data_IF_218162625612
#
_entry.id   IF_218162625612
#
_cell.length_a   1.000
_cell.length_b   1.000
_cell.length_c   1.000
_cell.angle_alpha   90.00
_cell.angle_beta   90.00
_cell.angle_gamma   90.00
#
_symmetry.space_group_name_H-M   'P 1'
#
loop_
_entity.id
_entity.type
_entity.pdbx_description
1 polymer ?
#
# COMPACT_ATOMS: atom_id res chain seq x y z
N UNK A 1 -0.91 17.31 37.48
CA UNK A 1 -0.52 18.61 36.57
C UNK A 1 0.59 19.68 37.63
N UNK A 2 1.84 19.79 37.20
CA UNK A 2 2.89 20.15 37.38
C UNK A 2 2.41 21.71 38.02
N UNK A 3 1.06 22.44 37.16
CA UNK A 3 1.31 23.99 37.34
C UNK A 3 0.38 24.17 38.46
N UNK A 4 -0.92 23.16 38.99
CA UNK A 4 -2.00 23.38 39.90
C UNK A 4 -0.92 23.10 41.06
N UNK A 5 0.04 22.29 41.46
CA UNK A 5 0.89 21.88 42.40
C UNK A 5 1.66 22.64 42.87
N UNK A 6 2.13 23.80 41.63
CA UNK A 6 3.33 24.90 41.35
C UNK A 6 2.33 26.14 42.33
N UNK A 7 1.07 26.59 41.82
CA UNK A 7 0.01 27.45 42.27
C UNK A 7 -0.63 26.88 43.89
N UNK A 8 -0.14 25.38 43.92
CA UNK A 8 -0.59 25.78 45.82
C UNK A 8 0.38 25.88 46.72
N UNK A 9 1.89 25.34 45.92
CA UNK A 9 2.83 25.76 47.10
C UNK A 9 3.38 27.21 47.12
N UNK A 10 2.78 28.21 46.26
CA UNK A 10 2.97 29.53 46.65
C UNK A 10 2.12 30.75 46.80
N UNK A 11 1.11 29.67 46.71
CA UNK A 11 -0.39 30.69 47.48
C UNK A 11 -0.75 30.12 48.24
N UNK A 12 -0.53 29.24 48.94
CA UNK A 12 -1.15 28.05 49.71
C UNK A 12 -2.77 28.23 49.80
N UNK A 13 -3.75 28.49 48.67
CA UNK A 13 -4.92 28.13 48.78
C UNK A 13 -5.32 26.76 48.29
N UNK A 14 -6.09 25.97 49.19
CA UNK A 14 -6.63 24.85 48.47
C UNK A 14 -7.62 25.20 47.47
N UNK A 15 -7.74 25.08 46.52
CA UNK A 15 -8.45 25.31 45.23
C UNK A 15 -9.29 23.80 44.95
N UNK A 16 -10.65 23.77 44.98
CA UNK A 16 -11.12 22.34 45.22
C UNK A 16 -11.78 22.63 43.52
N UNK A 17 -11.20 22.95 42.88
CA UNK A 17 -11.13 23.06 41.39
C UNK A 17 -9.88 22.31 40.66
N UNK A 18 -9.95 21.87 39.86
CA UNK A 18 -8.34 21.36 39.06
C UNK A 18 -9.05 21.41 37.39
N UNK A 19 -8.64 21.88 36.55
CA UNK A 19 -8.46 21.98 34.93
C UNK A 19 -7.41 21.19 34.32
N UNK A 20 -8.02 20.37 33.52
CA UNK A 20 -7.43 19.43 33.17
C UNK A 20 -6.99 19.85 31.76
N UNK A 21 -5.82 19.77 31.26
CA UNK A 21 -5.90 19.94 30.03
C UNK A 21 -5.29 18.76 28.85
N UNK A 22 -5.17 18.72 27.81
CA UNK A 22 -5.32 17.79 26.81
C UNK A 22 -3.38 17.57 27.10
N UNK A 23 -2.48 16.55 26.74
CA UNK A 23 -1.74 16.54 26.42
C UNK A 23 -0.71 16.28 25.40
N UNK A 24 -1.85 16.43 24.68
CA UNK A 24 -1.66 16.58 22.77
C UNK A 24 -2.17 17.99 21.86
N UNK A 25 -1.61 18.01 20.90
CA UNK A 25 -2.41 19.34 20.25
C UNK A 25 -3.50 18.40 19.44
N UNK A 26 -4.64 18.74 18.80
CA UNK A 26 -5.43 17.53 18.08
C UNK A 26 -6.87 18.58 18.43
N UNK A 27 -7.61 17.84 17.84
CA UNK A 27 -9.31 17.88 17.43
C UNK A 27 -10.40 17.35 18.67
N UNK A 28 -10.99 17.80 19.42
CA UNK A 28 -11.76 17.28 20.48
C UNK A 28 -12.67 15.78 19.02
N UNK A 29 -12.21 14.77 19.26
CA UNK A 29 -13.30 13.68 18.29
C UNK A 29 -14.46 13.20 19.07
N UNK A 30 -14.64 13.21 21.04
CA UNK A 30 -15.82 12.70 21.58
C UNK A 30 -15.54 13.73 22.85
N UNK A 31 -17.33 14.21 22.84
CA UNK A 31 -16.61 14.51 24.69
C UNK A 31 -18.07 13.70 24.81
N UNK A 32 -17.26 12.99 26.52
CA UNK A 32 -17.53 12.01 27.47
C UNK A 32 -18.12 12.26 28.96
N UNK A 33 -17.67 13.08 29.24
CA UNK A 33 -18.51 14.14 30.07
C UNK A 33 -18.99 15.54 29.91
N UNK A 34 -20.38 15.14 30.38
CA UNK A 34 -21.30 16.54 30.44
C UNK A 34 -21.22 17.36 31.75
N UNK A 35 -21.94 18.61 31.39
CA UNK A 35 -21.61 19.58 32.83
C UNK A 35 -22.73 19.22 33.88
N UNK A 36 -22.27 19.46 34.81
CA UNK A 36 -22.73 18.65 36.29
C UNK A 36 -22.91 17.19 36.43
N UNK A 37 -22.17 16.97 35.29
CA UNK A 37 -21.58 15.05 35.95
C UNK A 37 -21.08 15.29 37.13
N UNK A 38 -21.60 13.65 37.72
CA UNK A 38 -20.22 13.42 38.92
C UNK A 38 -19.30 12.70 38.04
N UNK A 39 -17.87 12.71 37.95
CA UNK A 39 -17.23 11.66 37.49
C UNK A 39 -16.28 10.85 38.51
N UNK A 40 -15.92 9.91 38.36
CA UNK A 40 -14.70 8.93 38.69
C UNK A 40 -13.36 9.14 38.69
N UNK A 41 -12.23 8.34 39.20
CA UNK A 41 -11.12 8.26 38.88
C UNK A 41 -11.33 7.52 37.66
N UNK A 42 -10.36 8.28 36.81
CA UNK A 42 -10.09 7.56 35.15
C UNK A 42 -11.77 7.65 34.38
N UNK A 43 -12.62 8.08 34.75
CA UNK A 43 -13.63 8.48 33.68
C UNK A 43 -13.28 9.47 32.62
N UNK A 44 -13.19 8.57 31.42
CA UNK A 44 -12.60 9.84 29.71
C UNK A 44 -13.67 10.99 29.92
N UNK A 45 -13.13 11.55 29.83
CA UNK A 45 -13.95 13.34 29.53
C UNK A 45 -14.00 13.99 27.77
N UNK A 46 -12.51 13.12 27.47
CA UNK A 46 -12.45 13.47 25.85
C UNK A 46 -12.32 12.96 25.32
N UNK A 47 -11.98 12.59 24.06
CA UNK A 47 -11.36 12.08 22.85
C UNK A 47 -10.82 12.63 21.81
N UNK A 48 -9.63 13.00 22.23
CA UNK A 48 -8.60 14.10 21.67
C UNK A 48 -7.99 13.36 20.31
N UNK A 49 -7.66 13.38 18.88
CA UNK A 49 -7.35 13.06 17.89
C UNK A 49 -6.52 13.83 17.42
N UNK A 50 -5.14 13.23 17.07
CA UNK A 50 -3.90 14.16 16.19
C UNK A 50 -4.85 13.59 14.34
N UNK A 51 -4.99 14.75 13.73
CA UNK A 51 -5.63 14.47 12.31
C UNK A 51 -4.14 14.73 11.13
N UNK A 52 -2.61 14.82 11.59
CA UNK A 52 -1.90 15.37 10.59
C UNK A 52 -0.62 14.63 11.44
N UNK A 53 -0.05 13.72 11.12
CA UNK A 53 -0.65 12.95 9.62
C UNK A 53 -1.84 11.73 9.90
N UNK A 54 -3.08 11.81 9.52
CA UNK A 54 -3.83 10.77 9.23
C UNK A 54 -3.77 9.31 9.02
N UNK A 55 -4.15 8.37 9.47
CA UNK A 55 -4.02 7.14 9.71
C UNK A 55 -5.03 6.33 8.28
N UNK A 56 -4.85 5.68 7.97
CA UNK A 56 -5.53 4.75 7.12
C UNK A 56 -6.03 3.42 8.03
N UNK A 57 -6.47 2.85 8.02
CA UNK A 57 -6.74 1.22 8.62
C UNK A 57 -7.08 0.22 7.45
N UNK A 58 -6.79 -0.80 6.61
CA UNK A 58 -6.65 -1.51 5.37
C UNK A 58 -6.82 -2.95 6.06
N UNK A 59 -8.26 -3.45 5.27
CA UNK A 59 -7.86 -5.01 5.70
C UNK A 59 -7.98 -5.44 4.41
N UNK A 60 -6.42 -6.29 4.14
CA UNK A 60 -6.29 -6.99 3.70
C UNK A 60 -6.29 -8.30 3.41
N UNK A 61 -7.22 -8.99 2.73
CA UNK A 61 -6.95 -10.71 2.33
C UNK A 61 -5.72 -11.41 2.49
N UNK A 62 -5.09 -12.16 3.19
CA UNK A 62 -3.84 -13.09 3.41
C UNK A 62 -3.53 -13.16 2.58
N UNK A 63 -4.21 -13.92 1.38
CA UNK A 63 -3.67 -14.20 -0.17
C UNK A 63 -2.86 -13.17 -0.87
N UNK A 64 -3.40 -11.94 -0.81
CA UNK A 64 -2.96 -10.95 -1.08
C UNK A 64 -1.71 -9.73 -0.57
N UNK A 65 -1.50 -10.23 0.75
CA UNK A 65 0.05 -9.88 1.62
C UNK A 65 0.93 -9.64 0.88
N UNK A 66 1.17 -10.91 0.45
CA UNK A 66 2.72 -10.39 -0.59
C UNK A 66 2.95 -9.88 -1.47
N UNK A 67 1.94 -9.30 -1.92
CA UNK A 67 2.27 -7.91 -3.22
C UNK A 67 2.45 -7.15 -2.42
N UNK A 68 2.42 -6.72 -1.07
CA UNK A 68 2.55 -5.43 -0.49
C UNK A 68 3.76 -5.29 0.70
N UNK A 69 4.26 -4.20 0.17
CA UNK A 69 5.26 -3.91 1.26
C UNK A 69 5.38 -2.78 1.75
N UNK A 70 5.95 -2.50 2.95
CA UNK A 70 5.84 -1.17 3.57
C UNK A 70 6.86 0.12 2.55
N UNK A 71 5.53 0.84 2.70
CA UNK A 71 6.54 1.84 1.44
C UNK A 71 5.52 1.49 0.28
N UNK A 72 4.71 0.53 -0.11
CA UNK A 72 3.69 1.17 -1.10
C UNK A 72 2.78 1.88 -1.00
N UNK A 73 2.38 2.53 -2.61
CA UNK A 73 1.60 3.47 -2.51
C UNK A 73 0.11 3.08 -1.99
N UNK A 74 -0.53 3.73 -1.24
CA UNK A 74 -2.09 3.87 -1.41
C UNK A 74 -2.55 4.77 -1.78
N UNK A 75 -3.83 4.89 -2.87
CA UNK A 75 -4.21 5.25 -3.30
C UNK A 75 -5.91 5.30 -2.91
N UNK A 76 -6.72 6.44 -2.14
CA UNK A 76 -8.00 6.51 -1.79
C UNK A 76 -8.65 6.59 -3.36
N UNK A 77 -9.52 6.27 -3.48
CA UNK A 77 -10.45 6.09 -5.01
C UNK A 77 -11.22 7.40 -4.64
N UNK A 78 -11.94 7.93 -3.77
CA UNK A 78 -12.49 9.05 -3.52
C UNK A 78 -12.08 9.66 -1.98
N UNK A 79 -11.11 10.93 -1.77
CA UNK A 79 -11.25 11.88 -2.82
C UNK A 79 -9.83 11.98 -3.86
N UNK A 80 -9.58 10.80 -3.64
CA UNK A 80 -8.10 10.81 -4.73
C UNK A 80 -6.63 11.13 -3.83
N UNK A 81 -6.80 10.69 -2.42
CA UNK A 81 -6.07 10.95 -1.45
C UNK A 81 -4.91 9.77 -1.50
N UNK A 82 -3.34 10.27 -1.75
CA UNK A 82 -2.27 9.54 -1.81
C UNK A 82 -1.89 9.07 -0.04
N UNK A 83 -1.40 7.95 0.14
CA UNK A 83 -0.88 7.83 1.47
C UNK A 83 0.25 6.39 1.26
N UNK A 84 0.97 6.09 2.10
CA UNK A 84 2.12 4.90 2.01
C UNK A 84 1.83 4.07 3.23
N UNK A 85 2.17 2.69 3.09
CA UNK A 85 2.12 1.96 3.68
C UNK A 85 2.68 2.20 4.91
N UNK A 86 3.03 2.31 6.25
CA UNK A 86 3.68 2.27 6.85
C UNK A 86 3.98 0.74 7.99
N UNK A 87 3.05 0.24 8.00
CA UNK A 87 3.27 -0.68 8.87
C UNK A 87 1.79 -1.72 8.62
N UNK A 88 2.27 -3.38 8.34
CA UNK A 88 1.60 -4.29 7.81
C UNK A 88 1.48 -5.24 9.39
N UNK A 89 0.41 -5.43 9.76
CA UNK A 89 0.13 -6.36 10.95
C UNK A 89 0.23 -8.02 10.35
N UNK A 90 0.65 -8.57 11.63
CA UNK A 90 1.19 -10.15 11.72
C UNK A 90 0.12 -10.96 12.13
N UNK A 91 -0.89 -10.44 12.69
CA UNK A 91 -2.29 -10.99 12.77
C UNK A 91 -2.90 -11.12 12.15
N UNK A 92 -3.83 -12.24 11.79
CA UNK A 92 -4.95 -12.20 10.61
C UNK A 92 -6.36 -12.18 11.67
N UNK A 93 -7.32 -11.35 11.28
CA UNK A 93 -8.36 -11.02 11.55
C UNK A 93 -9.56 -12.24 11.54
N UNK A 94 -9.81 -12.71 12.81
CA UNK A 94 -11.26 -14.24 12.48
C UNK A 94 -12.39 -13.99 11.65
N UNK A 95 -12.72 -12.30 11.59
CA UNK A 95 -13.86 -12.28 10.91
C UNK A 95 -13.87 -12.31 9.12
N UNK A 96 -12.68 -11.76 9.02
CA UNK A 96 -12.89 -11.59 7.83
C UNK A 96 -11.44 -12.03 7.14
N UNK A 97 -10.39 -12.81 8.00
CA UNK A 97 -9.61 -13.55 6.97
C UNK A 97 -8.46 -12.63 6.42
N UNK A 98 -8.56 -11.19 7.66
CA UNK A 98 -7.81 -9.85 6.65
C UNK A 98 -6.46 -9.66 7.32
N UNK A 99 -5.55 -9.19 6.93
CA UNK A 99 -4.37 -8.33 7.76
C UNK A 99 -4.15 -7.05 7.87
N UNK A 100 -4.62 -6.51 9.17
CA UNK A 100 -4.45 -5.08 8.73
C UNK A 100 -3.45 -4.31 8.49
N UNK A 101 -3.03 -3.87 7.57
CA UNK A 101 -1.86 -2.56 6.84
C UNK A 101 -2.70 -1.10 6.85
N UNK A 102 -1.74 -0.55 7.60
CA UNK A 102 -1.86 1.09 8.43
C UNK A 102 -0.88 1.35 7.03
N UNK A 103 -1.84 2.59 6.95
CA UNK A 103 -1.39 3.58 5.72
C UNK A 103 -1.30 4.98 6.42
N UNK A 104 -0.22 5.86 6.23
CA UNK A 104 0.22 7.53 6.56
C UNK A 104 -0.55 8.30 5.16
N UNK A 105 -1.18 9.11 5.44
CA UNK A 105 -1.83 10.05 4.72
C UNK A 105 -1.00 11.22 4.97
N UNK A 106 -0.49 12.56 4.53
CA UNK A 106 0.47 13.43 4.89
C UNK A 106 -0.16 14.37 3.92
N UNK A 107 -0.40 15.01 3.00
CA UNK A 107 -1.49 15.44 2.07
C UNK A 107 -2.82 15.23 2.05
N UNK A 108 -3.92 16.54 1.43
CA UNK A 108 -5.01 15.85 1.16
C UNK A 108 -6.27 15.04 2.52
N UNK A 109 -5.21 15.00 3.65
CA UNK A 109 -5.45 14.34 5.18
C UNK A 109 -6.77 15.02 5.81
N UNK A 110 -7.04 15.84 5.34
CA UNK A 110 -8.16 17.40 5.71
C UNK A 110 -9.39 16.83 4.94
N UNK A 111 -9.28 16.29 3.64
CA UNK A 111 -10.31 15.35 3.18
C UNK A 111 -11.04 14.09 3.76
N UNK A 112 -10.60 13.82 4.08
CA UNK A 112 -10.55 12.15 5.35
C UNK A 112 -11.05 12.84 6.46
N UNK A 113 -12.26 12.12 7.42
CA UNK A 113 -12.80 12.02 8.63
C UNK A 113 -12.80 10.81 9.70
N UNK A 114 -11.86 10.83 10.93
CA UNK A 114 -12.00 9.97 11.16
C UNK A 114 -13.25 8.76 10.95
N UNK A 115 -13.14 7.78 11.42
CA UNK A 115 -14.23 6.94 11.16
C UNK A 115 -14.94 6.26 9.76
N UNK A 116 -14.89 7.38 8.60
CA UNK A 116 -14.66 6.83 7.73
C UNK A 116 -14.32 6.05 6.67
N UNK A 117 -15.50 5.18 6.77
CA UNK A 117 -15.62 4.27 5.42
C UNK A 117 -14.87 5.05 4.03
N UNK A 118 -13.61 3.88 3.73
CA UNK A 118 -13.19 4.71 1.83
C UNK A 118 -12.72 2.90 1.67
N UNK A 119 -12.41 3.66 0.28
CA UNK A 119 -12.32 2.33 -0.65
C UNK A 119 -10.78 2.68 -1.07
N UNK A 120 -10.04 1.86 -1.16
CA UNK A 120 -8.63 2.00 -1.70
C UNK A 120 -7.93 1.12 -2.64
N UNK A 121 -7.25 1.57 -3.47
CA UNK A 121 -5.74 0.93 -4.33
C UNK A 121 -4.83 0.86 -3.76
N UNK A 122 -4.08 -0.42 -3.55
CA UNK A 122 -2.69 -0.71 -3.05
C UNK A 122 -2.33 -1.04 -4.25
N UNK A 123 -1.11 -0.57 -4.60
CA UNK A 123 -0.42 -0.80 -5.40
C UNK A 123 0.90 -1.97 -5.14
N UNK A 124 0.89 -2.80 -5.59
CA UNK A 124 1.47 -4.03 -5.74
C UNK A 124 3.03 -3.77 -5.78
N UNK A 125 3.41 -4.14 -4.63
CA UNK A 125 5.55 -3.61 -4.81
C UNK A 125 5.95 -4.23 -5.73
N UNK A 126 5.86 -5.47 -6.24
CA UNK A 126 5.97 -6.31 -7.35
C UNK A 126 5.64 -5.67 -8.35
N UNK A 127 6.20 -4.87 -8.86
CA UNK A 127 6.04 -3.95 -10.43
C UNK A 127 6.62 -5.31 -11.04
N UNK A 128 5.76 -6.84 -11.71
CA UNK A 128 6.25 -7.47 -12.31
C UNK A 128 6.20 -6.51 -13.64
N UNK A 129 7.63 -6.72 -14.23
CA UNK A 129 7.97 -6.15 -15.68
C UNK A 129 7.24 -6.51 -16.51
N UNK A 130 5.77 -6.69 -17.08
CA UNK A 130 4.79 -6.26 -17.76
C UNK A 130 5.26 -5.94 -18.92
N UNK A 131 5.34 -6.42 -19.94
CA UNK A 131 5.42 -6.33 -21.39
C UNK A 131 4.76 -6.09 -22.49
N UNK A 132 3.75 -5.29 -23.25
CA UNK A 132 3.29 -6.03 -24.30
C UNK A 132 3.37 -5.97 -25.28
N UNK A 133 3.75 -7.61 -26.10
CA UNK A 133 4.57 -7.96 -26.43
C UNK A 133 3.48 -8.50 -28.23
N UNK A 134 3.39 -8.00 -29.38
CA UNK A 134 2.80 -8.85 -30.46
C UNK A 134 2.52 -10.58 -30.51
N UNK A 135 1.40 -10.91 -31.35
CA UNK A 135 1.55 -12.39 -31.04
C UNK A 135 2.67 -13.09 -31.70
N UNK A 136 2.97 -12.35 -33.03
CA UNK A 136 3.97 -13.13 -33.71
C UNK A 136 5.49 -12.76 -33.32
N UNK A 137 5.87 -12.27 -32.15
CA UNK A 137 7.38 -12.57 -31.59
C UNK A 137 7.42 -13.47 -30.72
N UNK A 138 6.47 -14.41 -29.90
CA UNK A 138 5.91 -15.54 -29.55
C UNK A 138 6.58 -16.54 -29.74
N UNK A 139 7.21 -17.27 -29.39
CA UNK A 139 7.91 -18.80 -29.61
C UNK A 139 7.77 -19.64 -28.67
N UNK A 140 6.19 -20.82 -28.80
CA UNK A 140 6.69 -21.98 -27.94
C UNK A 140 7.02 -23.12 -28.18
N UNK A 141 7.97 -23.60 -27.31
CA UNK A 141 8.66 -24.74 -27.31
C UNK A 141 8.74 -25.13 -25.97
N UNK A 142 8.46 -26.61 -25.84
CA UNK A 142 8.58 -27.52 -24.57
C UNK A 142 7.53 -26.88 -23.73
N UNK A 143 6.93 -26.86 -24.33
CA UNK A 143 5.41 -26.16 -23.01
C UNK A 143 5.77 -24.88 -22.45
N UNK A 144 6.81 -24.11 -22.41
CA UNK A 144 7.18 -22.83 -22.29
C UNK A 144 7.26 -21.80 -23.33
N UNK A 145 6.63 -20.64 -23.16
CA UNK A 145 6.75 -19.43 -24.17
C UNK A 145 7.99 -18.67 -23.85
N UNK A 146 8.38 -18.53 -25.15
CA UNK A 146 9.88 -17.66 -25.38
C UNK A 146 9.70 -16.24 -26.42
N UNK A 147 10.67 -15.56 -26.34
CA UNK A 147 10.70 -14.55 -26.82
C UNK A 147 12.63 -14.85 -27.53
N UNK A 148 12.62 -13.73 -28.66
CA UNK A 148 14.10 -14.11 -28.87
C UNK A 148 14.18 -11.97 -28.86
N UNK A 149 15.29 -12.02 -28.77
CA UNK A 149 16.06 -10.70 -28.11
C UNK A 149 17.19 -10.46 -28.75
N UNK A 150 17.44 -9.11 -29.49
CA UNK A 150 18.42 -8.99 -30.17
C UNK A 150 19.34 -8.48 -29.55
N UNK A 151 20.82 -8.82 -29.27
CA UNK A 151 22.12 -8.71 -28.50
C UNK A 151 23.05 -8.37 -29.49
N UNK A 152 24.80 -7.78 -29.12
CA UNK A 152 25.62 -7.05 -30.42
C UNK A 152 25.84 -8.27 -31.35
N UNK A 153 25.59 -9.78 -30.44
CA UNK A 153 26.10 -11.06 -31.74
C UNK A 153 24.94 -11.71 -31.18
N UNK A 154 24.00 -11.46 -32.39
CA UNK A 154 22.92 -12.38 -32.24
C UNK A 154 21.76 -12.69 -31.76
N UNK A 155 21.35 -13.53 -31.04
CA UNK A 155 19.72 -13.69 -30.63
C UNK A 155 19.87 -14.05 -29.62
N UNK A 156 19.07 -13.89 -28.14
CA UNK A 156 19.20 -14.16 -27.10
C UNK A 156 17.51 -15.21 -26.67
N UNK A 157 17.18 -16.24 -26.48
CA UNK A 157 15.85 -16.69 -26.05
C UNK A 157 15.57 -16.63 -24.80
N UNK A 158 14.81 -16.06 -24.68
CA UNK A 158 14.05 -15.53 -23.04
C UNK A 158 12.90 -16.00 -22.97
N UNK A 159 12.92 -16.94 -21.48
CA UNK A 159 11.21 -17.48 -21.06
C UNK A 159 10.60 -16.38 -20.76
N UNK A 160 9.14 -16.31 -21.28
CA UNK A 160 8.08 -15.14 -20.56
C UNK A 160 6.99 -15.76 -20.37
N UNK A 161 6.49 -15.07 -19.56
CA UNK A 161 5.12 -15.96 -18.76
C UNK A 161 4.00 -15.04 -19.38
N UNK A 162 2.94 -15.32 -19.66
CA UNK A 162 1.82 -14.77 -20.47
C UNK A 162 0.80 -14.32 -18.97
N UNK A 163 0.54 -13.17 -18.90
CA UNK A 163 -0.30 -12.54 -17.57
C UNK A 163 -1.43 -12.24 -18.66
N UNK A 164 -1.65 -11.57 -19.38
CA UNK A 164 -3.27 -11.49 -20.57
C UNK A 164 -3.24 -11.56 -21.97
N UNK A 165 -3.75 -12.13 -22.34
CA UNK A 165 -4.20 -12.46 -23.90
C UNK A 165 -5.00 -10.88 -24.36
N UNK A 166 -4.64 -10.37 -25.14
CA UNK A 166 -5.44 -8.95 -25.69
C UNK A 166 -6.00 -9.86 -27.99
N UNK A 167 -6.38 -9.05 -28.32
CA UNK A 167 -6.97 -9.16 -29.73
C UNK A 167 -6.02 -9.43 -30.71
N UNK A 168 -4.64 -8.69 -30.15
CA UNK A 168 -3.47 -8.70 -31.13
C UNK A 168 -1.96 -8.42 -30.54
N UNK A 169 -2.13 -8.82 -29.21
CA UNK A 169 -1.18 -8.72 -28.64
C UNK A 169 -0.84 -9.47 -27.16
N UNK A 170 -0.48 -9.88 -26.42
CA UNK A 170 -0.15 -10.15 -25.16
C UNK A 170 0.67 -9.79 -24.17
N UNK A 171 0.19 -9.50 -23.06
CA UNK A 171 1.28 -8.83 -22.00
C UNK A 171 1.78 -9.95 -21.12
N UNK A 172 3.17 -10.18 -21.15
CA UNK A 172 4.09 -11.02 -20.88
C UNK A 172 4.78 -10.52 -19.80
N UNK A 173 5.14 -11.33 -18.24
CA UNK A 173 6.18 -11.03 -17.57
C UNK A 173 7.34 -11.54 -17.60
N UNK A 174 8.15 -10.83 -17.76
CA UNK A 174 10.24 -11.29 -18.52
C UNK A 174 10.64 -10.09 -17.94
N UNK A 175 12.22 -10.76 -17.53
CA UNK A 175 13.35 -9.99 -16.98
C UNK A 175 14.12 -9.88 -18.23
N UNK A 176 13.51 -8.63 -18.83
CA UNK A 176 13.88 -7.63 -20.29
C UNK A 176 14.04 -6.39 -19.65
N UNK A 177 15.01 -5.94 -20.03
CA UNK A 177 15.80 -4.04 -19.84
C UNK A 177 14.90 -3.43 -20.80
N UNK A 178 14.31 -2.47 -20.24
CA UNK A 178 13.97 -0.94 -21.39
C UNK A 178 15.28 -0.96 -22.14
N UNK A 179 14.40 -1.02 -23.89
CA UNK A 179 15.33 -1.02 -24.43
C UNK A 179 15.69 -1.97 -25.20
N UNK A 180 15.36 -3.07 -24.93
CA UNK A 180 15.85 -4.32 -25.26
C UNK A 180 14.68 -4.76 -26.52
N UNK A 181 15.40 -5.13 -27.45
CA UNK A 181 15.04 -5.08 -29.00
C UNK A 181 14.83 -6.45 -29.43
N UNK A 182 12.85 -6.93 -29.34
CA UNK A 182 12.34 -8.03 -29.39
C UNK A 182 12.62 -7.96 -30.99
N UNK A 183 12.81 -9.72 -31.76
CA UNK A 183 11.98 -9.68 -32.74
C UNK A 183 10.87 -10.36 -32.83
N UNK A 184 9.94 -9.42 -34.03
CA UNK A 184 9.03 -9.49 -34.63
C UNK A 184 8.23 -10.29 -35.67
N UNK A 185 9.30 -10.96 -36.48
CA UNK A 185 9.18 -11.70 -37.63
C UNK A 185 10.21 -12.43 -37.92
N UNK A 186 10.09 -13.57 -38.44
CA UNK A 186 11.09 -14.51 -38.65
C UNK A 186 11.34 -15.08 -37.21
N UNK A 187 10.46 -15.44 -36.53
CA UNK A 187 10.69 -16.47 -34.97
C UNK A 187 10.82 -17.77 -35.13
N UNK A 188 10.48 -18.10 -36.61
CA UNK A 188 10.63 -19.31 -36.48
C UNK A 188 12.00 -20.18 -37.17
N UNK A 189 12.62 -19.54 -38.09
CA UNK A 189 13.87 -19.59 -38.07
C UNK A 189 14.85 -19.52 -37.30
N UNK A 190 14.45 -18.71 -36.24
CA UNK A 190 15.33 -18.56 -34.82
C UNK A 190 15.20 -19.52 -33.99
N UNK A 191 14.03 -20.03 -34.45
CA UNK A 191 13.53 -21.43 -33.56
C UNK A 191 14.06 -22.58 -33.94
N UNK A 192 14.28 -22.77 -35.32
CA UNK A 192 15.33 -23.58 -35.63
C UNK A 192 16.49 -24.12 -35.34
N UNK A 193 17.15 -22.72 -35.48
CA UNK A 193 18.46 -22.56 -35.61
C UNK A 193 18.99 -22.81 -33.95
N UNK A 194 17.83 -22.19 -33.19
CA UNK A 194 18.42 -22.33 -31.79
C UNK A 194 17.69 -24.22 -30.99
N UNK A 195 17.26 -24.58 -31.83
CA UNK A 195 17.10 -26.17 -31.38
C UNK A 195 18.06 -26.94 -32.13
N UNK A 196 19.20 -26.66 -33.29
CA UNK A 196 19.81 -26.87 -33.65
C UNK A 196 21.59 -26.71 -32.65
N UNK A 197 21.73 -25.65 -32.33
CA UNK A 197 22.64 -25.36 -31.66
C UNK A 197 22.66 -26.08 -29.94
N UNK A 198 21.41 -26.67 -30.02
CA UNK A 198 21.06 -27.46 -28.60
C UNK A 198 21.63 -28.89 -27.91
N UNK A 199 21.70 -29.32 -29.57
CA UNK A 199 22.47 -30.16 -29.67
C UNK A 199 24.08 -30.43 -29.73
#
# INVERSE_FOLDING_TARGET
>A
DRTALKRLAEELQLSGTLTVRSSIDGVVLERMATLGQRLNALDPLYRIGRLKPLWLEIHVPLERLSQIATGSTVRVVEPAVKGKVITIGRMVHGADQGVLVRAEVNAGAERLHPGQFIEVELASGRAERNYRIPLGALVRQGGKTWVFVARETGFLAMPVTIRAEESNAVVVSADLQPGDQVVMAGTAALKAAWLEGAE
#
